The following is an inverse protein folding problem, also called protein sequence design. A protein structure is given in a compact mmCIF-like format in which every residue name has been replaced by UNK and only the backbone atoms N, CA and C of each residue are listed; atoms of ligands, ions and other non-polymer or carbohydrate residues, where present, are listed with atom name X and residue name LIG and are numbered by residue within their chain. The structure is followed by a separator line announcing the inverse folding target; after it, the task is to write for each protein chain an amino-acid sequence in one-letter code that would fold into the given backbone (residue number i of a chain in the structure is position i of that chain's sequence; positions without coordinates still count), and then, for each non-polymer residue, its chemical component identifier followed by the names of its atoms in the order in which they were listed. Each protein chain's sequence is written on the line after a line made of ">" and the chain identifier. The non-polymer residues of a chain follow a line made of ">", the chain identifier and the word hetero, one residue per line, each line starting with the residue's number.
data_IF_386168178547
#
_entry.id   IF_386168178547
#
_cell.length_a   1.000
_cell.length_b   1.000
_cell.length_c   1.000
_cell.angle_alpha   90.00
_cell.angle_beta   90.00
_cell.angle_gamma   90.00
#
_symmetry.space_group_name_H-M   'P 1'
#
loop_
_entity.id
_entity.type
_entity.pdbx_description
1 polymer ?
#
# COMPACT_ATOMS: atom_id res chain seq x y z
N UNK A 1 10.36 13.52 -10.36
CA UNK A 1 10.37 13.84 -9.52
C UNK A 1 10.97 14.18 -8.32
N UNK A 2 10.38 14.56 -6.91
CA UNK A 2 10.60 15.41 -5.77
C UNK A 2 11.70 13.96 -4.82
N UNK A 3 12.03 14.88 -3.99
CA UNK A 3 12.80 13.95 -2.96
C UNK A 3 12.56 14.98 -1.82
N UNK A 4 12.22 13.98 -0.42
CA UNK A 4 11.62 14.51 0.64
C UNK A 4 12.98 14.32 1.69
N UNK A 5 13.51 14.91 2.88
CA UNK A 5 14.50 14.64 3.40
C UNK A 5 13.88 14.83 5.08
N UNK A 6 13.56 13.70 5.99
CA UNK A 6 13.34 14.06 7.54
C UNK A 6 14.66 13.65 8.69
N UNK A 7 14.21 13.60 9.86
CA UNK A 7 15.08 13.24 10.28
C UNK A 7 15.23 11.46 10.58
N UNK A 8 14.33 11.28 10.01
CA UNK A 8 13.71 9.66 10.14
C UNK A 8 14.25 8.78 8.62
N UNK A 9 14.32 9.99 7.58
CA UNK A 9 15.00 9.20 6.47
C UNK A 9 14.83 10.44 5.35
N UNK A 10 14.81 9.33 3.77
CA UNK A 10 14.36 9.95 2.64
C UNK A 10 13.56 9.39 2.40
N UNK A 11 12.84 9.91 0.87
CA UNK A 11 12.45 9.04 0.17
C UNK A 11 11.89 10.01 -1.26
N UNK A 12 11.32 9.46 -2.34
CA UNK A 12 11.04 10.33 -3.48
C UNK A 12 9.43 10.29 -3.65
N UNK A 13 9.06 11.36 -4.20
CA UNK A 13 7.99 11.92 -4.56
C UNK A 13 8.27 11.56 -6.26
N UNK A 14 7.21 10.40 -6.90
CA UNK A 14 6.88 10.80 -8.33
C UNK A 14 5.43 11.42 -8.58
N UNK A 15 5.39 12.23 -9.41
CA UNK A 15 4.16 13.03 -9.80
C UNK A 15 4.45 12.92 -11.64
N UNK A 16 3.44 12.46 -12.53
CA UNK A 16 3.51 12.16 -13.76
C UNK A 16 2.01 11.72 -13.96
N UNK A 17 1.74 11.80 -15.52
CA UNK A 17 0.79 11.61 -15.48
C UNK A 17 0.76 9.99 -15.67
N UNK A 18 -0.36 9.23 -15.98
CA UNK A 18 -0.79 7.72 -15.64
C UNK A 18 0.72 6.92 -14.75
N UNK A 19 1.04 8.33 -13.39
CA UNK A 19 1.94 7.66 -12.16
C UNK A 19 1.48 5.61 -11.89
N UNK A 20 0.19 5.25 -12.09
CA UNK A 20 -0.35 4.04 -11.64
C UNK A 20 0.62 3.25 -12.32
N UNK A 21 1.03 3.20 -13.70
CA UNK A 21 1.59 2.29 -14.65
C UNK A 21 2.62 2.10 -14.71
N UNK A 22 4.00 3.07 -13.73
CA UNK A 22 5.04 2.55 -13.62
C UNK A 22 5.25 2.13 -12.24
N UNK A 23 4.26 2.13 -11.44
CA UNK A 23 4.41 1.22 -9.84
C UNK A 23 5.32 0.44 -9.81
N UNK A 24 5.02 -0.41 -10.65
CA UNK A 24 5.93 -2.02 -10.43
C UNK A 24 7.25 -2.11 -11.50
N UNK A 25 7.74 -0.54 -11.40
CA UNK A 25 8.97 -0.44 -12.02
C UNK A 25 9.63 0.15 -11.07
N UNK A 26 8.77 0.79 -10.95
CA UNK A 26 9.20 1.73 -9.43
C UNK A 26 9.85 1.15 -8.13
N UNK A 27 8.93 0.03 -7.90
CA UNK A 27 9.35 -0.80 -6.82
C UNK A 27 10.43 -1.77 -7.19
N UNK A 28 10.86 -2.27 -8.14
CA UNK A 28 11.21 -2.93 -8.54
C UNK A 28 13.02 -2.12 -8.14
N UNK A 29 12.78 -1.30 -8.76
CA UNK A 29 14.10 -0.19 -8.92
C UNK A 29 14.26 0.27 -7.39
N UNK A 30 13.74 -0.11 -6.34
CA UNK A 30 13.64 0.53 -5.35
C UNK A 30 14.40 -1.03 -4.50
N UNK A 31 14.34 -2.29 -5.42
CA UNK A 31 14.95 -3.52 -4.53
C UNK A 31 13.83 -3.79 -3.21
N UNK A 32 12.84 -3.53 -3.24
CA UNK A 32 11.81 -4.11 -2.10
C UNK A 32 11.25 -5.24 -2.46
N UNK A 33 10.92 -6.37 -1.33
CA UNK A 33 10.49 -7.27 -1.04
C UNK A 33 10.48 -8.05 -2.40
N UNK A 34 9.33 -9.10 -2.16
CA UNK A 34 8.28 -9.83 -3.09
C UNK A 34 6.85 -9.71 -3.31
N UNK A 35 6.21 -9.50 -2.02
CA UNK A 35 4.88 -9.58 -1.41
C UNK A 35 4.47 -8.60 -1.31
N UNK A 36 3.71 -7.78 -2.09
CA UNK A 36 2.48 -6.48 -1.87
C UNK A 36 1.22 -6.61 -1.53
N UNK A 37 1.49 -6.10 0.09
CA UNK A 37 0.18 -6.01 0.59
C UNK A 37 -0.95 -4.68 0.26
N UNK A 38 -1.63 -4.27 -0.61
CA UNK A 38 -2.13 -3.72 -0.83
C UNK A 38 -3.51 -3.28 0.14
N UNK A 39 -3.84 -2.01 0.85
CA UNK A 39 -4.63 -1.21 1.53
C UNK A 39 -4.93 -0.11 0.70
N UNK A 40 -6.60 -0.16 0.46
CA UNK A 40 -7.45 1.03 -0.34
C UNK A 40 -8.55 0.67 0.71
N UNK A 41 -9.57 1.63 0.00
CA UNK A 41 -10.64 1.62 0.39
C UNK A 41 -11.92 1.49 -0.33
N UNK A 42 -12.98 0.86 -0.60
CA UNK A 42 -14.11 0.26 -2.18
C UNK A 42 -14.40 1.10 -2.79
N UNK A 43 -14.28 2.26 -2.75
CA UNK A 43 -14.90 3.49 -3.58
C UNK A 43 -13.76 3.24 -4.60
N UNK A 44 -11.83 3.38 -4.20
CA UNK A 44 -11.07 3.70 -4.81
C UNK A 44 -10.53 2.00 -5.48
N UNK A 45 -10.90 0.99 -4.66
CA UNK A 45 -10.14 -0.78 -5.32
C UNK A 45 -11.25 -0.61 -6.56
N UNK A 46 -12.94 -0.05 -6.45
CA UNK A 46 -13.49 -0.54 -8.17
C UNK A 46 -12.85 0.47 -9.26
N UNK A 47 -11.77 1.45 -8.77
CA UNK A 47 -11.83 2.17 -9.90
C UNK A 47 -10.17 1.92 -10.24
N UNK A 48 -8.85 1.59 -9.79
CA UNK A 48 -7.57 1.16 -9.66
C UNK A 48 -7.27 -0.01 -9.07
N UNK A 49 -7.99 -0.50 -8.22
CA UNK A 49 -7.61 -2.29 -7.36
C UNK A 49 -7.28 -2.75 -8.36
N UNK A 50 -8.11 -3.21 -9.24
CA UNK A 50 -7.26 -4.52 -10.29
C UNK A 50 -6.84 -4.06 -11.54
N UNK A 51 -6.08 -2.84 -11.16
CA UNK A 51 -5.51 -2.03 -12.57
C UNK A 51 -3.59 -2.54 -11.75
N UNK A 52 -3.67 -1.97 -10.32
CA UNK A 52 -2.43 -1.73 -9.50
C UNK A 52 -1.91 -3.42 -9.12
N UNK A 53 -3.30 -4.33 -9.00
CA UNK A 53 -2.47 -5.79 -8.91
C UNK A 53 -2.36 -6.32 -10.46
N UNK A 54 -2.77 -6.11 -11.32
CA UNK A 54 -2.44 -6.50 -12.39
C UNK A 54 -1.11 -6.11 -12.88
N UNK A 55 -0.71 -4.42 -12.66
CA UNK A 55 0.32 -3.89 -13.01
C UNK A 55 1.68 -4.44 -11.88
N UNK A 56 1.71 -4.98 -10.69
CA UNK A 56 2.63 -5.26 -9.91
C UNK A 56 2.62 -7.01 -9.97
N UNK A 57 1.86 -7.65 -10.58
CA UNK A 57 1.43 -9.13 -10.80
C UNK A 57 2.60 -8.82 -12.61
N UNK A 58 2.18 -7.91 -13.13
CA UNK A 58 3.35 -8.45 -14.49
C UNK A 58 4.63 -7.95 -13.81
N UNK A 59 5.15 -6.77 -13.40
CA UNK A 59 6.52 -7.20 -12.14
C UNK A 59 7.13 -7.89 -11.51
N UNK A 60 6.13 -9.30 -11.35
CA UNK A 60 6.67 -10.24 -11.09
C UNK A 60 6.25 -10.35 -9.25
N UNK A 61 5.77 -9.27 -8.73
CA UNK A 61 5.29 -9.52 -7.36
C UNK A 61 3.74 -10.08 -6.99
N UNK A 62 3.98 -11.00 -5.73
CA UNK A 62 2.84 -11.74 -5.06
C UNK A 62 1.71 -10.58 -4.55
N UNK A 63 0.37 -10.25 -5.05
CA UNK A 63 -0.12 -9.30 -4.52
C UNK A 63 -1.14 -9.90 -3.67
N UNK A 64 -1.57 -9.41 -2.58
CA UNK A 64 -2.95 -9.75 -1.72
C UNK A 64 -3.65 -7.85 -1.41
N UNK A 65 -4.72 -8.01 -1.62
CA UNK A 65 -5.64 -6.44 -1.87
C UNK A 65 -6.65 -6.55 -0.64
N UNK A 66 -6.90 -5.99 0.29
CA UNK A 66 -7.76 -5.46 0.98
C UNK A 66 -8.56 -4.21 1.00
N UNK A 67 -9.67 -4.34 0.79
CA UNK A 67 -10.83 -2.97 0.40
C UNK A 67 -11.51 -3.04 1.99
N UNK A 68 -11.60 -1.58 2.93
CA UNK A 68 -11.80 -1.61 3.90
C UNK A 68 -13.14 -0.51 3.29
N UNK A 69 -14.25 -0.19 4.05
CA UNK A 69 -14.79 0.60 3.73
C UNK A 69 -14.24 2.00 3.57
N UNK A 70 -14.97 2.93 2.82
CA UNK A 70 -15.01 4.58 2.91
C UNK A 70 -15.42 5.39 4.19
N UNK A 71 -14.69 5.97 4.31
CA UNK A 71 -15.52 7.32 5.18
C UNK A 71 -14.38 7.14 6.46
N UNK A 72 -14.59 8.78 6.94
CA UNK A 72 -13.42 8.66 7.81
C UNK A 72 -14.02 8.13 8.86
N UNK A 73 -15.13 7.61 9.38
CA UNK A 73 -15.82 6.55 10.77
C UNK A 73 -14.73 5.37 10.72
N UNK A 74 -14.37 4.90 9.60
CA UNK A 74 -13.45 3.99 9.19
C UNK A 74 -11.97 4.04 9.90
N UNK A 75 -11.30 5.24 10.36
CA UNK A 75 -10.40 5.76 11.24
C UNK A 75 -10.43 5.53 12.55
N UNK A 76 -10.33 3.82 13.25
CA UNK A 76 -10.54 3.88 13.88
C UNK A 76 -10.14 2.24 14.70
N UNK A 77 -9.47 2.03 16.03
CA UNK A 77 -9.11 0.24 15.81
C UNK A 77 -9.33 -1.00 15.53
N UNK A 78 -10.97 -0.67 15.49
CA UNK A 78 -11.22 -1.97 15.22
C UNK A 78 -10.54 -2.05 13.82
N UNK A 79 -10.69 -1.12 12.85
CA UNK A 79 -10.21 -0.78 11.54
C UNK A 79 -8.86 -1.45 11.56
N UNK A 80 -8.08 -1.10 12.05
CA UNK A 80 -6.64 -1.29 12.80
C UNK A 80 -6.59 -2.72 12.93
N UNK A 81 -7.42 -3.44 13.88
CA UNK A 81 -7.28 -4.24 14.09
C UNK A 81 -7.72 -5.67 13.08
N UNK A 82 -8.72 -5.22 12.58
CA UNK A 82 -9.00 -6.30 11.07
C UNK A 82 -8.07 -5.87 10.04
N UNK A 83 -7.18 -4.28 9.88
CA UNK A 83 -5.98 -4.93 9.37
C UNK A 83 -4.98 -5.65 9.63
N UNK A 84 -4.38 -6.02 11.21
CA UNK A 84 -3.65 -6.94 11.25
C UNK A 84 -3.82 -8.31 11.15
N UNK A 85 -5.38 -8.68 11.93
CA UNK A 85 -5.66 -9.97 11.34
C UNK A 85 -5.56 -10.25 9.79
N UNK A 86 -5.90 -9.63 9.21
CA UNK A 86 -6.05 -9.81 6.88
C UNK A 86 -4.42 -9.95 7.12
N UNK A 87 -3.36 -9.38 7.73
CA UNK A 87 -1.88 -9.07 7.08
C UNK A 87 -1.46 -10.50 7.83
N UNK A 88 -1.42 -11.02 8.93
CA UNK A 88 -1.02 -12.36 9.88
C UNK A 88 -1.14 -13.58 9.06
N UNK A 89 -2.69 -13.76 8.86
CA UNK A 89 -3.65 -14.60 8.18
C UNK A 89 -2.98 -14.69 6.87
N UNK A 90 -2.09 -13.93 6.03
CA UNK A 90 -1.55 -13.64 4.92
C UNK A 90 -0.17 -14.06 4.87
N UNK A 91 0.40 -14.45 6.43
CA UNK A 91 1.40 -14.78 6.50
C UNK A 91 2.58 -13.04 6.41
N UNK A 92 2.21 -12.48 6.36
CA UNK A 92 3.12 -10.93 6.41
C UNK A 92 4.51 -10.89 6.92
N UNK A 93 5.67 -10.72 6.50
CA UNK A 93 6.87 -10.79 7.16
C UNK A 93 7.45 -9.13 6.84
N UNK A 94 9.03 -9.26 7.36
CA UNK A 94 9.43 -7.69 7.62
C UNK A 94 10.31 -7.74 6.68
N UNK A 95 10.45 -8.59 5.39
CA UNK A 95 10.47 -8.54 4.07
C UNK A 95 9.29 -7.47 3.24
N UNK A 96 8.50 -7.90 3.20
CA UNK A 96 7.42 -7.70 2.45
C UNK A 96 6.99 -5.85 2.94
N UNK A 97 5.83 -5.14 1.83
CA UNK A 97 5.80 -3.69 2.09
C UNK A 97 3.94 -4.02 1.72
N UNK A 98 3.92 -2.73 2.45
CA UNK A 98 2.34 -2.24 2.09
C UNK A 98 2.11 -1.58 1.24
N UNK A 99 1.40 -1.44 -0.03
CA UNK A 99 0.60 -0.20 -0.33
C UNK A 99 -0.16 0.60 0.25
N UNK A 100 -0.08 2.06 0.21
CA UNK A 100 -1.59 2.31 0.61
C UNK A 100 -2.18 3.22 -0.46
N UNK A 101 -3.29 2.64 -1.25
CA UNK A 101 -4.14 3.13 -3.00
C UNK A 101 -5.36 3.61 -1.73
N UNK A 102 -5.35 4.96 -2.02
CA UNK A 102 -6.20 5.72 -1.61
C UNK A 102 -6.01 7.25 -0.86
N UNK A 103 -6.81 7.98 -0.37
CA UNK A 103 -7.02 9.00 0.37
C UNK A 103 -6.20 8.92 1.92
N UNK A 104 -6.07 10.16 3.05
CA UNK A 104 -5.40 10.40 3.95
C UNK A 104 -6.29 8.93 5.16
N UNK A 105 -7.33 8.65 4.96
CA UNK A 105 -8.10 7.44 5.87
C UNK A 105 -7.27 6.47 5.68
N UNK A 106 -6.85 6.00 4.65
CA UNK A 106 -6.18 4.79 3.92
C UNK A 106 -4.89 4.85 4.35
N UNK A 107 -4.48 6.24 3.98
CA UNK A 107 -2.45 6.23 4.42
C UNK A 107 -2.34 6.27 6.09
N UNK A 108 -3.15 6.79 7.12
CA UNK A 108 -3.04 6.78 8.02
C UNK A 108 -3.34 5.41 8.53
N UNK A 109 -4.55 5.02 8.17
CA UNK A 109 -4.69 3.28 8.80
C UNK A 109 -3.61 2.22 8.39
N UNK A 110 -3.15 2.46 7.07
CA UNK A 110 -2.06 1.48 6.59
C UNK A 110 -0.95 2.00 6.48
N UNK A 111 -0.67 3.05 7.23
CA UNK A 111 1.01 3.79 7.30
C UNK A 111 1.18 3.10 9.26
N UNK A 112 -0.49 3.34 9.66
CA UNK A 112 0.24 2.93 11.33
C UNK A 112 0.75 1.41 11.27
N UNK A 113 -0.52 0.73 10.56
CA UNK A 113 -0.62 -0.71 10.55
C UNK A 113 1.33 -1.31 10.18
N UNK A 114 1.13 -0.48 8.97
CA UNK A 114 2.85 -0.88 8.18
C UNK A 114 3.74 -0.85 9.70
N UNK A 115 3.88 0.71 10.13
CA UNK A 115 5.17 0.88 10.90
C UNK A 115 5.12 -0.06 12.14
N UNK A 116 3.53 -0.55 12.86
CA UNK A 116 3.70 -1.61 13.60
C UNK A 116 3.94 -3.25 14.03
N UNK A 117 4.05 -3.26 12.32
CA UNK A 117 3.69 -5.08 12.37
C UNK A 117 5.22 -5.38 11.17
N UNK A 118 5.73 -4.20 10.59
CA UNK A 118 7.00 -4.58 9.40
C UNK A 118 8.25 -4.54 10.29
#
# INVERSE_FOLDING_TARGET
>A
VASVKTASGAYDIFVHDQALENVGEICRALDIGNHAFIITDTEINKIFGERLVSILSQAGYTTKLYAINAGEDQKNLETVERLYNWLLENHVERSDFVICLGGGVVTDLGGYVAATTL
#
